data_IF_284312532874
#
_entry.id   IF_284312532874
#
_cell.length_a   1.000
_cell.length_b   1.000
_cell.length_c   1.000
_cell.angle_alpha   90.00
_cell.angle_beta   90.00
_cell.angle_gamma   90.00
#
_symmetry.space_group_name_H-M   'P 1'
#
loop_
_entity.id
_entity.type
_entity.pdbx_description
1 polymer ?
#
# COMPACT_ATOMS: atom_id res chain seq x y z
N UNK A 1 -17.38 9.75 -19.85
CA UNK A 1 -17.69 8.23 -19.64
C UNK A 1 -16.62 7.75 -19.66
N UNK A 2 -15.58 7.73 -18.79
CA UNK A 2 -14.51 7.30 -18.65
C UNK A 2 -14.06 5.96 -17.91
N UNK A 3 -14.79 5.09 -18.09
CA UNK A 3 -14.98 3.90 -17.07
C UNK A 3 -13.47 3.09 -16.87
N UNK A 4 -12.36 3.39 -17.70
CA UNK A 4 -11.41 3.15 -17.75
C UNK A 4 -10.55 3.66 -16.53
N UNK A 5 -10.99 4.91 -16.29
CA UNK A 5 -10.38 5.88 -15.45
C UNK A 5 -11.02 5.88 -14.09
N UNK A 6 -12.37 5.57 -14.45
CA UNK A 6 -13.15 4.75 -12.63
C UNK A 6 -12.85 3.43 -12.29
N UNK A 7 -12.32 2.51 -13.21
CA UNK A 7 -11.79 1.57 -12.75
C UNK A 7 -10.57 1.11 -12.11
N UNK A 8 -10.06 1.98 -12.60
CA UNK A 8 -8.03 2.64 -12.47
C UNK A 8 -8.34 2.65 -10.75
N UNK A 9 -9.19 3.86 -10.67
CA UNK A 9 -9.36 4.76 -9.57
C UNK A 9 -9.84 3.87 -8.28
N UNK A 10 -11.00 3.01 -8.52
CA UNK A 10 -12.00 2.05 -7.15
C UNK A 10 -10.88 1.07 -7.03
N UNK A 11 -9.60 0.59 -8.00
CA UNK A 11 -9.27 -0.75 -8.14
C UNK A 11 -7.87 -0.28 -7.41
N UNK A 12 -7.47 0.87 -7.68
CA UNK A 12 -6.25 1.52 -6.91
C UNK A 12 -6.83 1.64 -5.42
N UNK A 13 -7.47 2.40 -5.04
CA UNK A 13 -8.42 2.50 -3.75
C UNK A 13 -8.85 1.44 -3.10
N UNK A 14 -9.23 0.33 -3.52
CA UNK A 14 -9.87 -1.21 -2.95
C UNK A 14 -7.89 -1.83 -2.62
N UNK A 15 -7.02 -1.81 -3.38
CA UNK A 15 -5.96 -2.79 -2.94
C UNK A 15 -4.99 -1.45 -1.84
N UNK A 16 -4.81 -0.12 -1.68
CA UNK A 16 -4.59 0.82 -0.78
C UNK A 16 -5.20 0.05 0.88
N UNK A 17 -6.75 0.13 0.29
CA UNK A 17 -7.64 -0.05 2.03
C UNK A 17 -7.30 -1.22 2.11
N UNK A 18 -6.76 -2.38 1.61
CA UNK A 18 -6.79 -3.71 1.68
C UNK A 18 -5.42 -3.98 2.45
N UNK A 19 -4.39 -3.56 1.50
CA UNK A 19 -2.91 -3.38 2.78
C UNK A 19 -3.00 -2.64 3.68
N UNK A 20 -3.39 -1.72 3.75
CA UNK A 20 -3.88 -0.70 5.00
C UNK A 20 -4.22 -1.45 6.01
N UNK A 21 -5.17 -2.01 6.17
CA UNK A 21 -6.19 -3.32 6.83
C UNK A 21 -5.00 -3.72 7.23
N UNK A 22 -4.23 -5.21 6.95
CA UNK A 22 -3.29 -5.52 6.94
C UNK A 22 -1.93 -5.14 7.67
N UNK A 23 -1.67 -4.04 7.69
CA UNK A 23 -0.51 -2.91 8.04
C UNK A 23 -1.01 -2.87 9.30
N UNK A 24 -2.11 -2.15 9.25
CA UNK A 24 -3.14 -1.55 10.70
C UNK A 24 -3.39 -2.43 11.56
N UNK A 25 -3.99 -3.56 11.16
CA UNK A 25 -3.75 -5.13 12.09
C UNK A 25 -2.55 -5.42 12.49
N UNK A 26 -1.46 -5.73 11.55
CA UNK A 26 0.01 -5.97 11.94
C UNK A 26 0.32 -4.89 13.14
N UNK A 27 0.05 -3.71 13.33
CA UNK A 27 0.59 -2.59 14.09
C UNK A 27 -0.53 -2.38 15.84
N UNK A 28 -1.70 -3.14 15.47
CA UNK A 28 -2.67 -3.42 16.21
C UNK A 28 -2.56 -4.59 17.22
N UNK A 29 -1.32 -5.78 16.82
CA UNK A 29 -1.53 -6.98 17.25
C UNK A 29 -0.01 -6.44 18.14
N UNK A 30 0.67 -5.58 17.77
CA UNK A 30 2.30 -5.12 18.04
C UNK A 30 3.09 -5.80 17.70
N UNK A 31 2.84 -6.25 16.34
CA UNK A 31 3.80 -7.02 15.40
C UNK A 31 4.29 -5.95 14.61
N UNK A 32 6.18 -5.82 14.54
CA UNK A 32 6.89 -5.00 14.32
C UNK A 32 6.83 -4.93 12.79
N UNK A 33 5.99 -3.78 12.02
CA UNK A 33 6.03 -4.31 10.66
C UNK A 33 7.51 -2.67 9.97
N UNK A 34 8.64 -3.98 9.79
CA UNK A 34 9.81 -2.92 9.37
C UNK A 34 9.42 -2.35 7.67
N UNK A 35 8.72 -2.96 7.05
CA UNK A 35 8.81 -2.10 5.46
C UNK A 35 7.15 -2.38 4.97
N UNK A 36 6.41 -1.34 4.91
CA UNK A 36 4.96 -1.62 4.50
C UNK A 36 5.44 -0.79 3.17
N UNK A 37 4.82 -1.77 2.14
CA UNK A 37 5.01 -1.27 0.59
C UNK A 37 3.46 -1.21 0.40
N UNK A 38 2.94 0.08 -0.31
CA UNK A 38 1.79 0.35 -1.46
C UNK A 38 1.55 -0.11 -2.85
N UNK A 39 1.94 -1.19 -3.04
CA UNK A 39 1.96 -1.65 -4.42
C UNK A 39 3.23 -2.45 -4.83
N UNK A 40 3.71 -2.98 -5.95
CA UNK A 40 4.86 -3.72 -6.64
C UNK A 40 5.16 -3.00 -7.28
N UNK A 41 7.11 -2.89 -7.93
CA UNK A 41 7.55 -2.53 -9.15
C UNK A 41 8.03 -1.26 -8.14
N UNK A 42 8.81 -0.24 -9.29
CA UNK A 42 10.08 0.77 -8.63
C UNK A 42 9.54 1.65 -7.89
N UNK A 43 10.02 1.45 -6.86
CA UNK A 43 9.53 2.41 -5.60
C UNK A 43 9.61 3.93 -6.45
N UNK A 44 8.44 4.50 -6.05
CA UNK A 44 8.35 6.13 -6.38
C UNK A 44 8.42 6.85 -5.74
N UNK A 45 7.91 6.06 -4.07
CA UNK A 45 8.23 7.08 -3.25
C UNK A 45 8.54 6.43 -1.95
N UNK A 46 9.31 6.86 -0.67
CA UNK A 46 9.27 5.74 0.69
C UNK A 46 9.77 7.18 1.64
N UNK A 47 9.01 6.92 2.85
CA UNK A 47 9.37 7.81 3.56
C UNK A 47 9.56 6.85 5.47
N UNK A 48 10.65 6.87 6.15
CA UNK A 48 10.80 6.18 7.37
C UNK A 48 9.89 6.90 8.01
N UNK A 49 9.12 7.03 9.04
CA UNK A 49 8.65 6.97 10.07
C UNK A 49 8.28 6.09 11.41
N UNK A 50 9.39 6.12 12.28
CA UNK A 50 9.80 5.84 13.49
C UNK A 50 10.52 4.13 12.97
N UNK A 51 10.26 3.17 13.54
CA UNK A 51 10.47 1.37 12.89
C UNK A 51 10.27 1.30 11.66
N UNK A 52 9.11 2.10 10.73
CA UNK A 52 8.42 0.83 9.54
C UNK A 52 8.75 2.38 8.61
N UNK A 53 9.56 1.47 7.67
CA UNK A 53 9.35 2.17 6.16
C UNK A 53 8.17 2.22 5.11
N UNK A 54 7.95 3.16 5.03
CA UNK A 54 6.55 3.29 3.99
C UNK A 54 6.81 3.77 3.02
N UNK A 55 6.72 2.72 2.07
CA UNK A 55 7.38 2.73 0.27
C UNK A 55 5.90 2.93 -0.01
N UNK A 56 5.67 3.19 -1.19
CA UNK A 56 5.13 3.59 -2.87
C UNK A 56 5.35 2.89 -3.42
N UNK A 57 5.23 2.39 -4.77
CA UNK A 57 5.27 1.53 -5.29
C UNK A 57 4.62 2.25 -6.57
N UNK A 58 5.07 1.97 -8.13
CA UNK A 58 4.28 2.49 -9.19
C UNK A 58 2.92 1.62 -9.35
N UNK A 59 2.83 0.55 -9.51
CA UNK A 59 2.07 -0.32 -9.68
C UNK A 59 1.00 -0.92 -8.34
N UNK A 60 -0.30 -0.85 -8.23
CA UNK A 60 -0.99 -0.84 -6.96
C UNK A 60 -1.51 -2.53 -6.97
N UNK A 61 -1.05 -3.16 -7.65
CA UNK A 61 -1.43 -4.67 -7.18
C UNK A 61 -0.44 -5.06 -5.35
N UNK A 62 -0.95 -5.49 -5.18
CA UNK A 62 -0.63 -6.05 -4.06
C UNK A 62 0.63 -6.43 -3.21
N UNK A 63 1.49 -6.25 -2.30
CA UNK A 63 2.61 -7.01 -2.28
C UNK A 63 2.04 -8.53 -1.88
N UNK A 64 3.29 -9.07 -2.82
CA UNK A 64 3.30 -10.44 -3.48
C UNK A 64 4.65 -10.64 -2.73
#
# INVERSE_FOLDING_TARGET
MNTFFSFILVLGLLIFVHELGHFLFAKLFRVRVLKFSLGFGPRLVGKTIGETEYVISAFPLGDL
#
